data_IF_620232658709
#
_entry.id   IF_620232658709
#
_cell.length_a   1.000
_cell.length_b   1.000
_cell.length_c   1.000
_cell.angle_alpha   90.00
_cell.angle_beta   90.00
_cell.angle_gamma   90.00
#
_symmetry.space_group_name_H-M   'P 1'
#
loop_
_entity.id
_entity.type
_entity.pdbx_description
1 polymer ?
#
# COMPACT_ATOMS: atom_id res chain seq x y z
N UNK A 1 -4.40 -45.58 -2.32
CA UNK A 1 -5.60 -44.40 -2.51
C UNK A 1 -5.39 -43.31 -1.37
N UNK A 2 -4.87 -41.86 -2.24
CA UNK A 2 -3.83 -40.54 -1.28
C UNK A 2 -4.72 -39.77 -1.96
N UNK A 3 -5.95 -39.01 -0.88
CA UNK A 3 -6.67 -37.92 -0.74
C UNK A 3 -5.70 -37.05 -0.83
N UNK A 4 -5.16 -35.47 -1.96
CA UNK A 4 -4.27 -35.13 -1.62
C UNK A 4 -5.08 -33.78 -0.10
N UNK A 5 -4.12 -34.17 0.58
CA UNK A 5 -3.64 -33.24 1.86
C UNK A 5 -4.33 -31.62 1.86
N UNK A 6 -4.13 -31.04 0.46
CA UNK A 6 -4.45 -29.92 0.53
C UNK A 6 -6.29 -29.50 0.21
N UNK A 7 -6.85 -30.72 -0.37
CA UNK A 7 -7.87 -30.55 0.01
C UNK A 7 -8.91 -30.33 1.17
N UNK A 8 -8.68 -30.60 2.18
CA UNK A 8 -8.90 -30.66 3.81
C UNK A 8 -8.13 -29.44 4.16
N UNK A 9 -7.45 -28.77 4.18
CA UNK A 9 -6.96 -27.09 4.16
C UNK A 9 -7.85 -26.01 3.72
N UNK A 10 -8.98 -26.53 3.50
CA UNK A 10 -10.16 -25.36 2.76
C UNK A 10 -10.98 -25.37 4.25
N UNK A 11 -10.53 -26.12 4.97
CA UNK A 11 -11.61 -26.04 6.49
C UNK A 11 -11.23 -24.95 7.56
N UNK A 12 -9.87 -24.76 7.50
CA UNK A 12 -9.08 -23.16 8.25
C UNK A 12 -9.18 -21.86 7.62
N UNK A 13 -11.10 -21.95 7.79
CA UNK A 13 -11.10 -19.86 7.39
C UNK A 13 -9.91 -19.46 8.64
N UNK A 14 -9.02 -18.86 7.97
CA UNK A 14 -7.59 -18.44 8.72
C UNK A 14 -8.09 -17.06 9.56
N UNK A 15 -8.77 -17.90 10.86
CA UNK A 15 -9.06 -16.60 12.12
C UNK A 15 -7.32 -15.88 12.56
N UNK A 16 -6.93 -15.16 11.58
CA UNK A 16 -5.61 -14.72 11.64
C UNK A 16 -4.49 -15.26 11.58
N UNK A 17 -3.12 -14.39 11.98
CA UNK A 17 -1.91 -15.26 11.81
C UNK A 17 -1.61 -16.42 12.94
N UNK A 18 -1.99 -15.73 13.92
CA UNK A 18 -2.25 -16.92 15.31
C UNK A 18 -2.86 -18.66 14.75
N UNK A 19 -3.49 -18.40 14.24
CA UNK A 19 -4.36 -19.51 13.78
C UNK A 19 -2.89 -20.37 12.55
N UNK A 20 -2.27 -19.64 11.38
CA UNK A 20 -2.14 -19.66 10.50
C UNK A 20 -0.89 -20.26 11.27
N UNK A 21 -0.30 -19.53 12.42
CA UNK A 21 0.92 -20.47 13.59
C UNK A 21 0.80 -21.76 13.69
N UNK A 22 -0.32 -21.70 14.74
CA UNK A 22 -0.72 -22.82 14.86
C UNK A 22 -0.54 -24.41 14.04
N UNK A 23 -1.17 -23.90 12.79
CA UNK A 23 -1.02 -25.09 12.11
C UNK A 23 0.34 -25.73 11.53
N UNK A 24 1.40 -24.33 10.62
CA UNK A 24 2.72 -24.33 10.50
C UNK A 24 3.51 -25.26 11.74
N UNK A 25 2.69 -24.81 12.91
CA UNK A 25 3.68 -26.00 14.07
C UNK A 25 3.13 -27.17 14.07
N UNK A 26 2.15 -27.33 13.85
CA UNK A 26 1.10 -29.03 13.64
C UNK A 26 2.35 -29.70 12.45
N UNK A 27 2.15 -29.13 11.47
CA UNK A 27 3.02 -29.97 10.68
C UNK A 27 4.31 -30.11 10.34
N UNK A 28 5.10 -28.70 11.08
CA UNK A 28 6.56 -29.07 11.30
C UNK A 28 6.63 -30.14 12.36
N UNK A 29 5.84 -30.35 13.37
CA UNK A 29 6.10 -31.35 14.32
C UNK A 29 5.89 -32.87 13.42
N UNK A 30 4.82 -32.83 12.51
CA UNK A 30 4.13 -34.16 11.94
C UNK A 30 5.47 -34.67 10.90
N UNK A 31 6.33 -33.98 10.06
CA UNK A 31 6.43 -33.64 8.64
C UNK A 31 8.30 -32.94 8.75
N UNK A 32 8.66 -32.45 9.87
CA UNK A 32 9.52 -31.90 10.15
C UNK A 32 10.80 -32.23 9.41
N UNK A 33 10.85 -33.96 9.66
CA UNK A 33 12.19 -35.21 9.02
C UNK A 33 11.97 -34.66 7.22
N UNK A 34 10.90 -34.23 6.64
CA UNK A 34 11.09 -34.21 5.42
C UNK A 34 11.41 -32.62 5.19
N UNK A 35 12.24 -32.49 5.97
CA UNK A 35 12.59 -30.75 5.75
C UNK A 35 10.96 -29.83 5.64
N UNK A 36 10.26 -30.28 6.45
CA UNK A 36 8.71 -28.85 6.45
C UNK A 36 9.27 -28.58 7.70
N UNK A 37 9.54 -28.03 8.04
CA UNK A 37 10.24 -26.77 9.19
C UNK A 37 9.91 -25.43 9.00
N UNK A 38 9.18 -25.05 10.15
CA UNK A 38 8.61 -23.51 10.27
C UNK A 38 9.57 -22.54 9.22
N UNK A 39 10.83 -22.84 9.67
CA UNK A 39 11.60 -21.46 8.61
C UNK A 39 11.03 -21.91 6.77
N UNK A 40 11.34 -22.90 7.09
CA UNK A 40 10.97 -23.56 5.52
C UNK A 40 9.90 -23.05 5.13
N UNK A 41 8.24 -23.26 5.81
CA UNK A 41 7.12 -23.67 5.38
C UNK A 41 6.42 -21.74 5.47
N UNK A 42 7.08 -21.19 6.76
CA UNK A 42 6.06 -20.08 7.60
C UNK A 42 6.64 -18.72 5.95
N UNK A 43 7.38 -18.69 5.11
CA UNK A 43 7.05 -17.83 4.45
C UNK A 43 6.28 -18.06 2.71
N UNK A 44 6.22 -19.70 2.64
CA UNK A 44 5.28 -20.18 1.80
C UNK A 44 3.81 -19.79 2.03
N UNK A 45 3.24 -19.98 3.74
CA UNK A 45 1.85 -19.60 4.20
C UNK A 45 1.95 -18.22 3.92
N UNK A 46 2.67 -17.37 4.35
CA UNK A 46 2.62 -16.20 4.34
C UNK A 46 2.22 -15.67 3.00
N UNK A 47 2.86 -15.98 2.00
CA UNK A 47 2.34 -15.44 0.53
C UNK A 47 1.18 -15.80 0.02
N UNK A 48 0.64 -16.98 0.36
CA UNK A 48 -0.54 -17.89 0.74
C UNK A 48 -1.31 -16.72 1.10
N UNK A 49 -1.06 -16.93 2.35
CA UNK A 49 -2.21 -15.82 2.94
C UNK A 49 -2.59 -14.21 2.86
N UNK A 50 -1.57 -13.80 2.06
CA UNK A 50 -1.18 -12.42 1.21
C UNK A 50 -1.99 -12.71 -0.09
N UNK A 51 -1.92 -13.64 -0.86
CA UNK A 51 -2.54 -13.81 -2.21
C UNK A 51 -4.03 -13.75 -1.67
N UNK A 52 -4.65 -15.20 -0.94
CA UNK A 52 -6.23 -14.96 0.04
C UNK A 52 -6.60 -13.54 0.05
N UNK A 53 -6.00 -13.08 0.75
CA UNK A 53 -6.35 -11.59 1.37
C UNK A 53 -6.45 -10.49 -0.02
N UNK A 54 -5.71 -10.59 -0.81
CA UNK A 54 -5.44 -9.96 -2.17
C UNK A 54 -6.77 -10.20 -2.77
N UNK A 55 -7.25 -11.60 -3.24
CA UNK A 55 -8.31 -11.94 -3.72
C UNK A 55 -9.78 -11.38 -3.07
N UNK A 56 -9.70 -11.60 -1.45
CA UNK A 56 -11.05 -10.87 -0.65
C UNK A 56 -10.90 -9.35 -1.09
N UNK A 57 -10.17 -8.94 -0.94
CA UNK A 57 -9.95 -7.01 -1.21
C UNK A 57 -10.23 -7.06 -3.01
N UNK A 58 -10.15 -7.63 -3.35
CA UNK A 58 -10.91 -7.61 -4.67
C UNK A 58 -12.59 -7.84 -5.00
N UNK A 59 -12.33 -8.93 -4.07
CA UNK A 59 -13.93 -9.55 -3.94
C UNK A 59 -14.69 -8.34 -3.30
N UNK A 60 -14.26 -7.54 -2.03
CA UNK A 60 -15.16 -6.66 -1.60
C UNK A 60 -15.11 -5.55 -2.63
N UNK A 61 -13.81 -4.61 -3.15
CA UNK A 61 -14.20 -3.84 -4.29
C UNK A 61 -15.28 -3.53 -5.36
N UNK A 62 -15.47 -4.94 -5.59
CA UNK A 62 -16.50 -4.87 -6.49
C UNK A 62 -18.07 -5.50 -5.52
N UNK A 63 -18.02 -5.52 -4.40
CA UNK A 63 -19.17 -6.47 -3.38
C UNK A 63 -20.56 -5.47 -3.85
N UNK A 64 -20.21 -3.95 -4.04
CA UNK A 64 -21.55 -3.35 -4.00
C UNK A 64 -21.78 -2.33 -5.52
N UNK A 65 -20.92 -2.82 -6.84
CA UNK A 65 -21.13 -2.75 -8.37
C UNK A 65 -22.39 -3.63 -8.49
N UNK A 66 -22.66 -4.40 -7.89
CA UNK A 66 -23.70 -5.17 -8.07
C UNK A 66 -25.01 -4.65 -7.42
N UNK A 67 -25.12 -3.70 -6.73
CA UNK A 67 -26.26 -3.52 -6.11
C UNK A 67 -27.68 -4.42 -4.71
N UNK A 68 -26.73 -5.80 -5.11
CA UNK A 68 -27.69 -6.68 -4.02
C UNK A 68 -26.45 -7.54 -3.27
N UNK A 69 -25.25 -7.30 -3.47
CA UNK A 69 -24.36 -8.53 -3.05
C UNK A 69 -23.72 -9.00 -4.46
N UNK A 70 -22.54 -9.96 -4.33
CA UNK A 70 -22.38 -10.68 -5.32
C UNK A 70 -23.38 -12.18 -5.06
N UNK A 71 -23.69 -12.34 -6.05
CA UNK A 71 -24.46 -13.68 -6.61
C UNK A 71 -23.47 -14.57 -6.85
N UNK A 72 -24.01 -15.85 -6.45
CA UNK A 72 -22.55 -17.06 -7.16
C UNK A 72 -22.12 -16.80 -8.86
N UNK A 73 -23.07 -16.59 -9.68
CA UNK A 73 -22.67 -16.12 -11.00
C UNK A 73 -21.74 -14.97 -11.10
N UNK A 74 -21.94 -13.89 -10.40
CA UNK A 74 -21.15 -12.81 -10.06
C UNK A 74 -19.73 -12.76 -9.79
N UNK A 75 -19.73 -14.10 -9.03
CA UNK A 75 -18.35 -14.32 -7.93
C UNK A 75 -17.87 -15.26 -9.53
N UNK A 76 -18.32 -16.10 -10.05
CA UNK A 76 -17.69 -16.82 -11.19
C UNK A 76 -17.43 -15.66 -12.30
N UNK A 77 -18.23 -14.75 -12.34
CA UNK A 77 -17.71 -13.71 -13.65
C UNK A 77 -16.52 -12.92 -13.08
N UNK A 78 -16.56 -12.85 -11.80
CA UNK A 78 -15.33 -11.99 -11.92
C UNK A 78 -13.88 -13.12 -11.74
N UNK A 79 -13.92 -14.02 -11.24
CA UNK A 79 -13.02 -15.47 -11.14
C UNK A 79 -12.72 -15.32 -13.01
N UNK A 80 -13.19 -15.44 -13.67
CA UNK A 80 -13.31 -15.78 -14.98
C UNK A 80 -12.60 -14.47 -15.53
N UNK A 81 -12.64 -13.06 -15.22
CA UNK A 81 -12.18 -11.76 -15.84
C UNK A 81 -10.65 -11.67 -15.39
N UNK A 82 -10.52 -12.84 -14.40
CA UNK A 82 -8.73 -13.37 -14.37
C UNK A 82 -7.69 -13.52 -15.20
N UNK A 83 -6.74 -12.86 -15.66
CA UNK A 83 -5.49 -13.74 -16.19
C UNK A 83 -5.46 -14.74 -15.83
N UNK A 84 -4.90 -15.12 -14.24
CA UNK A 84 -5.03 -16.52 -13.77
C UNK A 84 -6.12 -17.62 -14.63
N UNK A 85 -7.37 -17.37 -14.80
CA UNK A 85 -8.10 -17.97 -15.07
C UNK A 85 -8.36 -18.65 -16.62
N UNK A 86 -8.11 -17.03 -17.35
CA UNK A 86 -7.58 -17.06 -18.51
C UNK A 86 -6.17 -18.30 -19.19
N UNK A 87 -5.60 -18.32 -18.44
CA UNK A 87 -4.28 -18.86 -18.68
C UNK A 87 -4.38 -20.54 -17.48
N UNK A 88 -5.50 -20.84 -16.82
CA UNK A 88 -6.16 -21.87 -16.25
C UNK A 88 -5.80 -22.95 -17.55
N UNK A 89 -5.59 -24.35 -17.08
CA UNK A 89 -6.14 -25.57 -17.98
C UNK A 89 -7.70 -25.91 -17.00
N UNK A 90 -8.54 -26.58 -17.43
CA UNK A 90 -9.69 -26.53 -16.95
C UNK A 90 -9.95 -27.40 -15.41
N UNK A 91 -8.87 -27.88 -14.82
CA UNK A 91 -9.01 -28.48 -13.57
C UNK A 91 -8.47 -26.92 -12.52
N UNK A 92 -7.66 -26.48 -12.80
CA UNK A 92 -7.07 -25.15 -12.30
C UNK A 92 -8.26 -24.18 -12.32
N UNK A 93 -9.47 -24.26 -13.61
CA UNK A 93 -10.24 -23.21 -13.74
C UNK A 93 -11.58 -23.16 -12.69
N UNK A 94 -11.88 -24.26 -12.23
CA UNK A 94 -12.33 -25.18 -10.95
C UNK A 94 -12.26 -24.37 -10.13
N UNK A 95 -11.19 -24.80 -9.82
CA UNK A 95 -10.55 -24.94 -8.39
C UNK A 95 -10.13 -23.06 -8.05
N UNK A 96 -10.11 -22.03 -8.98
CA UNK A 96 -10.16 -20.57 -8.83
C UNK A 96 -11.45 -20.62 -8.71
N UNK A 97 -12.71 -20.81 -9.59
CA UNK A 97 -14.03 -20.23 -9.26
C UNK A 97 -14.37 -20.55 -7.98
N UNK A 98 -13.50 -21.85 -7.22
CA UNK A 98 -13.99 -22.67 -5.78
C UNK A 98 -13.53 -21.57 -4.53
N UNK A 99 -12.44 -21.17 -5.22
CA UNK A 99 -11.34 -20.19 -4.26
C UNK A 99 -12.12 -19.20 -3.74
N UNK A 100 -12.57 -18.59 -5.27
CA UNK A 100 -13.39 -17.40 -5.29
C UNK A 100 -15.35 -17.17 -4.17
N UNK A 101 -15.51 -18.82 -4.80
CA UNK A 101 -16.52 -18.61 -3.49
C UNK A 101 -16.56 -18.63 -2.31
N UNK A 102 -15.56 -19.60 -2.06
CA UNK A 102 -15.51 -19.62 -0.63
C UNK A 102 -14.62 -18.41 0.20
N UNK A 103 -13.90 -17.76 -0.59
CA UNK A 103 -13.84 -16.36 0.36
C UNK A 103 -14.66 -15.61 -0.03
N UNK A 104 -15.82 -15.07 -1.01
CA UNK A 104 -17.08 -14.57 -1.19
C UNK A 104 -18.08 -14.92 0.39
N UNK A 105 -17.75 -16.34 0.57
CA UNK A 105 -18.20 -16.62 2.14
C UNK A 105 -18.16 -16.64 2.92
N UNK A 106 -16.85 -16.39 3.37
CA UNK A 106 -15.99 -16.07 4.08
C UNK A 106 -16.17 -14.97 4.53
N UNK A 107 -16.10 -13.99 3.52
CA UNK A 107 -16.77 -11.94 3.82
C UNK A 107 -17.46 -11.96 3.90
N UNK A 108 -18.63 -12.74 3.61
CA UNK A 108 -20.40 -12.34 3.92
C UNK A 108 -20.68 -12.91 5.58
N UNK A 109 -20.22 -13.94 5.91
CA UNK A 109 -19.92 -14.21 7.40
C UNK A 109 -19.18 -13.24 8.59
N UNK A 110 -18.05 -12.57 7.90
CA UNK A 110 -17.62 -12.13 8.81
C UNK A 110 -17.50 -10.56 8.58
N UNK A 111 -18.84 -9.89 7.62
CA UNK A 111 -18.82 -8.49 7.65
C UNK A 111 -20.45 -8.34 7.05
N UNK A 112 -21.11 -8.64 8.22
CA UNK A 112 -22.49 -8.56 7.84
C UNK A 112 -23.50 -7.45 7.34
N UNK A 113 -22.55 -6.33 7.54
CA UNK A 113 -22.99 -5.36 8.16
C UNK A 113 -22.62 -4.55 6.27
N UNK A 114 -23.76 -3.59 5.77
CA UNK A 114 -23.73 -3.42 4.63
C UNK A 114 -22.79 -2.28 3.60
N UNK A 115 -22.72 -0.85 5.14
CA UNK A 115 -22.27 0.08 5.55
C UNK A 115 -20.58 -0.01 5.16
N UNK A 116 -20.40 -1.01 6.52
CA UNK A 116 -18.78 -1.62 6.79
C UNK A 116 -18.06 -2.50 5.37
N UNK A 117 -18.90 -3.67 4.84
CA UNK A 117 -18.45 -3.81 3.56
C UNK A 117 -18.25 -3.03 2.28
N UNK A 118 -19.18 -2.07 2.23
CA UNK A 118 -18.81 -0.73 1.80
C UNK A 118 -17.78 0.01 1.73
N UNK A 119 -17.39 0.25 2.99
CA UNK A 119 -16.07 0.89 3.32
C UNK A 119 -14.72 -0.16 3.02
N UNK A 120 -15.08 -1.62 3.71
CA UNK A 120 -14.22 -2.42 3.52
C UNK A 120 -13.34 -2.42 1.95
N UNK A 121 -14.86 -2.44 1.20
CA UNK A 121 -14.26 -2.57 0.07
C UNK A 121 -13.26 -1.39 -0.99
N UNK A 122 -13.40 -0.39 -0.08
CA UNK A 122 -12.37 0.80 -0.47
C UNK A 122 -11.11 0.84 -0.27
N UNK A 123 -10.98 -0.20 0.81
CA UNK A 123 -9.44 -0.12 1.22
C UNK A 123 -8.71 -1.41 0.66
N UNK A 124 -9.31 -2.26 0.08
CA UNK A 124 -8.53 -3.47 -0.77
C UNK A 124 -7.94 -4.48 0.06
N UNK A 125 -8.06 -4.32 1.49
CA UNK A 125 -7.50 -5.18 2.08
C UNK A 125 -8.39 -6.51 2.23
N UNK A 126 -8.04 -7.48 2.23
CA UNK A 126 -8.48 -8.63 3.07
C UNK A 126 -9.43 -8.42 4.53
N UNK A 127 -10.32 -9.59 4.48
CA UNK A 127 -10.98 -9.16 5.90
C UNK A 127 -10.18 -9.23 6.91
N UNK A 128 -9.28 -9.66 6.92
CA UNK A 128 -8.94 -9.75 8.69
C UNK A 128 -8.02 -8.72 8.31
N UNK A 129 -7.07 -7.93 7.57
CA UNK A 129 -6.45 -6.44 8.02
C UNK A 129 -7.48 -5.77 7.88
N UNK A 130 -8.41 -5.45 7.48
CA UNK A 130 -9.15 -4.63 7.36
C UNK A 130 -10.20 -4.24 8.56
N UNK A 131 -10.72 -5.44 8.88
CA UNK A 131 -10.88 -5.62 10.18
C UNK A 131 -10.09 -5.06 11.68
N UNK A 132 -8.33 -5.53 11.29
CA UNK A 132 -7.25 -4.91 12.53
C UNK A 132 -6.79 -3.64 12.60
N UNK A 133 -6.93 -3.00 11.20
CA UNK A 133 -6.84 -1.61 11.13
C UNK A 133 -8.23 -0.93 11.08
N UNK A 134 -9.14 -1.81 11.03
CA UNK A 134 -10.65 -0.78 11.76
C UNK A 134 -10.41 -0.85 13.75
N UNK A 135 -10.03 -1.45 14.15
CA UNK A 135 -10.27 -1.43 15.29
C UNK A 135 -9.22 -0.95 16.09
N UNK A 136 -7.87 -0.60 15.47
CA UNK A 136 -6.84 0.42 15.54
C UNK A 136 -7.40 1.69 15.38
N UNK A 137 -8.00 2.20 14.33
CA UNK A 137 -8.59 3.18 13.80
C UNK A 137 -9.72 3.50 15.21
N UNK A 138 -10.36 3.05 15.62
CA UNK A 138 -11.89 2.65 16.25
C UNK A 138 -10.98 2.99 17.92
N UNK A 139 -9.98 2.85 18.27
CA UNK A 139 -8.97 2.87 19.40
C UNK A 139 -7.85 4.05 18.97
N UNK A 140 -7.69 4.64 18.10
CA UNK A 140 -6.86 5.38 17.90
C UNK A 140 -7.42 7.31 17.18
N UNK A 141 -8.56 6.89 17.25
CA UNK A 141 -9.73 8.16 16.41
C UNK A 141 -9.31 9.36 16.78
N UNK A 142 -8.94 9.73 18.01
CA UNK A 142 -9.01 11.10 18.73
C UNK A 142 -7.72 11.97 18.06
N UNK A 143 -6.80 11.08 18.67
CA UNK A 143 -5.19 11.05 18.44
C UNK A 143 -5.10 11.32 16.85
N UNK A 144 -5.56 10.43 15.79
CA UNK A 144 -5.24 10.73 14.11
C UNK A 144 -6.45 11.47 13.48
N UNK A 145 -7.17 12.30 14.48
CA UNK A 145 -7.63 13.51 13.98
C UNK A 145 -7.26 14.45 14.54
N UNK A 146 -6.46 14.64 15.71
CA UNK A 146 -5.72 15.32 16.62
C UNK A 146 -4.01 15.82 15.64
N UNK A 147 -3.84 15.25 14.93
CA UNK A 147 -2.13 14.97 14.40
C UNK A 147 -2.52 16.86 13.31
N UNK A 148 -1.35 17.08 13.00
CA UNK A 148 -1.50 18.66 12.42
C UNK A 148 -0.17 18.39 11.19
N UNK A 149 1.20 17.42 11.55
CA UNK A 149 1.70 17.11 10.65
C UNK A 149 2.08 15.79 10.31
N UNK A 150 3.03 15.69 8.82
CA UNK A 150 3.16 14.54 8.28
C UNK A 150 3.99 13.37 9.69
N UNK A 151 5.07 14.07 10.06
CA UNK A 151 5.82 13.50 11.14
C UNK A 151 5.10 12.80 12.35
N UNK A 152 4.42 13.61 12.61
CA UNK A 152 3.23 13.28 14.25
C UNK A 152 2.26 11.79 13.23
N UNK A 153 1.96 11.90 12.18
CA UNK A 153 1.19 11.10 11.66
C UNK A 153 1.93 10.17 11.16
N UNK A 154 3.46 10.01 10.52
CA UNK A 154 4.23 8.72 10.96
C UNK A 154 4.48 8.08 12.00
N UNK A 155 4.70 9.14 13.15
CA UNK A 155 4.63 8.69 14.76
C UNK A 155 3.76 7.79 15.08
N UNK A 156 2.66 8.27 15.13
CA UNK A 156 1.22 7.97 15.50
C UNK A 156 0.92 6.06 14.55
N UNK A 157 1.19 6.27 13.44
CA UNK A 157 0.83 4.89 12.78
C UNK A 157 2.11 4.25 12.13
N UNK A 158 3.50 4.35 12.95
CA UNK A 158 4.40 3.32 12.84
C UNK A 158 4.22 2.34 12.90
N UNK A 159 3.65 1.44 13.82
CA UNK A 159 3.08 0.33 14.59
C UNK A 159 2.13 -0.63 12.89
N UNK A 160 1.03 0.33 12.44
CA UNK A 160 0.28 -0.24 11.09
C UNK A 160 1.21 0.19 10.32
N UNK A 161 1.99 0.77 9.63
CA UNK A 161 3.25 1.04 8.87
C UNK A 161 3.85 -0.79 9.17
N UNK A 162 4.43 -1.40 10.51
CA UNK A 162 5.29 -2.14 10.68
C UNK A 162 4.97 -3.54 10.39
N UNK A 163 3.23 -3.34 10.31
CA UNK A 163 2.87 -4.92 10.28
C UNK A 163 2.29 -4.78 8.72
N UNK A 164 1.81 -3.75 8.08
CA UNK A 164 1.09 -4.05 6.89
C UNK A 164 2.11 -3.41 5.57
N UNK A 165 3.51 -3.06 5.77
CA UNK A 165 4.09 -3.52 4.30
C UNK A 165 4.76 -3.99 4.48
N UNK A 166 4.35 -4.60 3.16
CA UNK A 166 5.10 -6.31 2.96
C UNK A 166 6.43 -6.46 2.34
N UNK A 167 6.53 -5.21 2.04
CA UNK A 167 8.08 -5.10 1.18
C UNK A 167 8.98 -5.78 1.93
N UNK A 168 10.29 -6.64 1.12
CA UNK A 168 10.82 -7.55 1.78
C UNK A 168 12.32 -6.80 2.05
N UNK A 169 12.34 -5.50 1.09
CA UNK A 169 13.50 -4.65 1.81
C UNK A 169 13.14 -3.67 3.40
N UNK A 170 12.38 -3.53 3.33
CA UNK A 170 11.41 -2.58 4.48
C UNK A 170 11.64 -3.41 5.50
N UNK A 171 10.83 -5.10 5.44
CA UNK A 171 10.54 -5.85 6.30
C UNK A 171 12.10 -6.60 6.94
N UNK A 172 13.16 -6.11 6.23
CA UNK A 172 14.51 -7.13 6.41
C UNK A 172 15.46 -5.61 7.23
N UNK A 173 15.27 -4.61 6.96
CA UNK A 173 15.98 -3.35 7.02
C UNK A 173 15.99 -3.82 8.85
N UNK A 174 17.17 -3.65 9.44
CA UNK A 174 17.64 -3.95 10.60
C UNK A 174 17.18 -2.55 11.75
N UNK A 175 17.57 -1.81 11.20
CA UNK A 175 17.13 -0.25 12.16
C UNK A 175 16.10 0.39 12.15
N UNK A 176 15.13 -0.09 13.07
CA UNK A 176 14.01 0.24 12.09
C UNK A 176 13.40 1.78 13.08
N UNK A 177 14.06 2.23 13.89
CA UNK A 177 14.04 3.91 14.11
C UNK A 177 15.11 4.25 13.03
N UNK A 178 15.95 4.14 12.35
CA UNK A 178 16.36 5.06 11.51
C UNK A 178 15.33 4.85 10.08
N UNK A 179 15.22 3.79 9.74
CA UNK A 179 13.85 3.49 8.77
C UNK A 179 12.82 4.44 8.75
N UNK A 180 12.03 4.86 10.12
CA UNK A 180 11.21 5.83 10.28
C UNK A 180 11.81 7.45 10.01
N UNK A 181 12.77 7.31 10.06
CA UNK A 181 13.74 8.39 9.59
C UNK A 181 13.56 8.92 8.06
N UNK A 182 14.28 7.95 7.72
CA UNK A 182 14.30 7.47 6.53
C UNK A 182 12.87 7.77 5.43
N UNK A 183 11.56 7.64 5.93
CA UNK A 183 10.49 8.06 6.10
C UNK A 183 10.23 9.25 5.99
N UNK A 184 10.55 9.91 6.94
CA UNK A 184 9.72 11.30 7.54
C UNK A 184 10.66 12.00 6.34
N UNK A 185 11.91 11.63 5.71
CA UNK A 185 13.01 12.29 4.95
C UNK A 185 12.14 12.16 3.31
N UNK A 186 11.71 10.86 3.22
CA UNK A 186 11.48 10.37 1.84
C UNK A 186 9.55 11.54 1.42
N UNK A 187 8.91 11.91 2.57
CA UNK A 187 7.85 12.58 2.61
C UNK A 187 8.29 14.30 2.84
N UNK A 188 9.84 14.33 2.79
CA UNK A 188 10.19 15.98 2.64
C UNK A 188 10.62 15.96 1.47
N UNK A 189 10.64 15.27 0.41
CA UNK A 189 10.91 15.11 -0.84
C UNK A 189 12.51 15.20 -1.41
N UNK A 190 13.21 14.18 0.27
CA UNK A 190 14.88 14.06 0.00
C UNK A 190 15.22 13.04 -1.35
N UNK A 191 16.57 13.65 -1.94
CA UNK A 191 16.60 12.27 -3.10
C UNK A 191 17.19 10.90 -2.45
N UNK A 192 16.88 10.22 -3.00
CA UNK A 192 17.70 8.60 -3.01
C UNK A 192 18.90 8.55 -2.53
N UNK A 193 19.65 9.50 -3.10
CA UNK A 193 21.43 9.42 -2.58
C UNK A 193 21.57 9.83 -0.91
N UNK A 194 20.61 10.43 -0.90
CA UNK A 194 21.22 11.37 0.70
C UNK A 194 20.17 10.27 1.81
N UNK A 195 18.80 9.79 1.01
CA UNK A 195 18.46 8.82 2.17
C UNK A 195 19.26 7.32 1.85
N UNK A 196 19.94 7.21 0.99
CA UNK A 196 20.85 6.15 0.81
C UNK A 196 22.10 6.72 2.22
N UNK A 197 22.84 7.65 1.83
CA UNK A 197 23.58 8.55 3.18
C UNK A 197 23.17 8.18 4.60
N UNK A 198 21.67 8.95 4.94
CA UNK A 198 21.24 8.34 6.57
C UNK A 198 21.33 6.41 6.61
N UNK A 199 21.38 5.41 5.90
CA UNK A 199 21.36 4.18 6.04
C UNK A 199 22.83 3.95 6.40
N UNK A 200 23.64 4.24 5.33
CA UNK A 200 24.91 4.43 5.27
C UNK A 200 26.10 4.72 6.91
N UNK A 201 25.38 5.70 6.82
CA UNK A 201 26.22 6.22 7.99
C UNK A 201 25.58 6.01 9.10
N UNK A 202 24.57 5.72 9.60
CA UNK A 202 24.09 4.83 10.83
C UNK A 202 24.68 3.24 10.49
N UNK A 203 24.85 3.22 9.73
CA UNK A 203 25.59 1.35 9.20
C UNK A 203 24.34 0.54 9.19
N UNK A 204 23.24 0.89 8.41
CA UNK A 204 22.07 0.26 8.46
C UNK A 204 22.64 -1.60 7.35
N UNK A 205 21.70 -2.04 7.57
CA UNK A 205 22.03 -3.26 7.10
C UNK A 205 20.13 -4.16 6.55
N UNK A 206 20.49 -5.37 5.95
CA UNK A 206 19.18 -5.83 5.80
C UNK A 206 19.55 -7.42 5.46
N UNK A 207 18.28 -8.14 6.58
CA UNK A 207 18.24 -9.31 6.93
C UNK A 207 18.55 -9.80 8.54
N UNK A 208 18.58 -10.75 9.44
CA UNK A 208 17.98 -11.37 10.33
C UNK A 208 19.76 -11.98 10.39
N UNK A 209 20.51 -12.06 11.90
CA UNK A 209 21.19 -12.55 12.13
C UNK A 209 22.93 -12.90 11.79
N UNK A 210 22.00 -14.29 10.79
CA UNK A 210 23.57 -15.27 10.09
C UNK A 210 24.55 -14.72 9.23
N UNK A 211 23.74 -13.62 8.29
CA UNK A 211 24.64 -12.98 7.29
C UNK A 211 24.03 -11.55 6.87
N UNK A 212 24.14 -10.42 7.67
CA UNK A 212 23.43 -9.47 7.31
C UNK A 212 24.15 -8.88 6.07
N UNK A 213 23.49 -8.24 5.18
CA UNK A 213 24.18 -7.64 3.80
C UNK A 213 23.86 -6.37 3.78
N UNK A 214 25.32 -5.59 3.86
CA UNK A 214 25.32 -4.14 3.24
C UNK A 214 23.84 -3.54 2.73
N UNK A 215 23.24 -2.22 3.14
CA UNK A 215 22.16 -1.52 2.29
C UNK A 215 22.52 -0.99 1.39
N UNK A 216 22.10 -0.85 0.09
CA UNK A 216 22.26 -0.44 -1.43
C UNK A 216 21.41 0.84 -1.72
N UNK A 217 21.60 1.21 -2.34
CA UNK A 217 21.05 2.27 -3.39
C UNK A 217 19.26 1.86 -3.74
N UNK A 218 19.77 0.50 -4.11
CA UNK A 218 18.37 -0.18 -5.35
C UNK A 218 17.41 -0.76 -3.78
N UNK A 219 17.99 -0.96 -2.74
CA UNK A 219 16.97 -1.12 -1.34
C UNK A 219 16.36 0.21 -0.88
N UNK A 220 16.95 1.53 -0.67
CA UNK A 220 16.56 2.61 -0.36
C UNK A 220 15.42 2.84 -1.54
N UNK A 221 15.44 2.58 -2.43
CA UNK A 221 14.49 2.78 -3.97
C UNK A 221 13.42 2.03 -3.54
N UNK A 222 13.84 0.48 -3.75
CA UNK A 222 12.63 -0.23 -3.11
C UNK A 222 11.53 -0.15 -2.22
N UNK A 223 12.29 0.63 -0.84
CA UNK A 223 12.19 0.63 0.33
C UNK A 223 10.90 1.76 0.13
N UNK A 224 11.49 2.94 -0.78
CA UNK A 224 10.34 4.50 -1.04
C UNK A 224 9.39 4.12 -2.17
N UNK A 225 9.68 3.22 -3.30
CA UNK A 225 8.96 2.96 -4.15
C UNK A 225 8.08 1.72 -4.06
N UNK A 226 8.29 0.84 -3.48
CA UNK A 226 7.32 -0.77 -3.35
C UNK A 226 7.22 -0.37 -1.97
N UNK A 227 7.58 0.16 -1.25
CA UNK A 227 7.30 -0.07 0.55
C UNK A 227 5.90 0.84 0.62
N UNK A 228 6.67 2.35 0.93
CA UNK A 228 6.39 3.25 1.02
C UNK A 228 4.92 3.74 -0.15
N UNK A 229 5.51 4.13 -0.67
CA UNK A 229 4.57 5.15 -1.57
C UNK A 229 3.41 3.87 -2.12
N UNK A 230 3.66 2.29 -2.14
CA UNK A 230 2.65 1.94 -2.95
C UNK A 230 1.92 1.25 -1.53
N UNK A 231 2.59 -0.50 -0.87
CA UNK A 231 2.03 -0.50 0.45
C UNK A 231 1.46 0.60 1.38
N UNK A 232 2.30 1.43 1.45
CA UNK A 232 2.21 2.62 2.79
C UNK A 232 0.82 3.64 2.30
N UNK A 233 0.89 3.89 0.85
CA UNK A 233 -0.49 4.44 0.25
C UNK A 233 -1.63 4.08 0.95
N UNK A 234 -1.30 2.57 -0.04
CA UNK A 234 -2.63 1.93 0.43
C UNK A 234 -3.41 1.62 2.08
N UNK A 235 -2.30 1.75 3.13
CA UNK A 235 -2.70 1.77 4.38
C UNK A 235 -2.90 2.93 4.70
N UNK A 236 -2.95 4.38 4.05
CA UNK A 236 -3.27 4.99 4.40
C UNK A 236 -4.47 5.54 3.73
N UNK A 237 -4.95 5.16 2.57
CA UNK A 237 -5.90 5.23 1.97
C UNK A 237 -7.20 4.53 2.90
N UNK A 238 -6.68 3.34 3.72
CA UNK A 238 -7.16 2.44 4.17
C UNK A 238 -7.97 3.22 5.60
N UNK A 239 -7.01 3.83 6.25
CA UNK A 239 -7.21 4.76 7.10
C UNK A 239 -8.27 6.26 7.17
N UNK A 240 -8.01 6.57 5.66
CA UNK A 240 -9.09 7.63 5.64
C UNK A 240 -10.64 7.34 5.25
N UNK A 241 -10.89 5.85 4.68
CA UNK A 241 -12.00 5.64 4.09
C UNK A 241 -12.67 5.28 5.93
N UNK A 242 -11.54 4.10 6.98
CA UNK A 242 -12.81 3.72 8.09
C UNK A 242 -13.22 5.13 9.14
N UNK A 243 -11.39 6.39 9.24
CA UNK A 243 -11.95 7.67 9.54
C UNK A 243 -13.09 8.10 9.40
N UNK A 244 -13.72 7.98 7.74
CA UNK A 244 -14.78 8.63 7.70
C UNK A 244 -15.82 7.80 7.56
N UNK A 245 -16.07 6.01 7.54
CA UNK A 245 -16.93 5.53 8.44
C UNK A 245 -17.52 5.74 9.73
N UNK A 246 -16.69 6.40 10.62
CA UNK A 246 -17.34 6.39 11.98
C UNK A 246 -17.78 7.82 12.35
N UNK A 247 -18.26 8.77 11.11
CA UNK A 247 -19.40 9.80 10.74
C UNK A 247 -18.64 11.10 12.16
N UNK A 248 -18.00 10.84 12.39
CA UNK A 248 -17.47 11.91 13.77
C UNK A 248 -17.67 13.54 13.12
N UNK A 249 -18.80 14.07 13.59
CA UNK A 249 -18.58 15.40 13.40
C UNK A 249 -16.91 16.23 13.44
N UNK A 250 -16.93 17.35 12.73
CA UNK A 250 -15.48 17.54 12.56
C UNK A 250 -14.41 17.02 11.50
N UNK A 251 -14.20 15.80 11.25
CA UNK A 251 -13.87 14.67 9.94
C UNK A 251 -13.06 15.48 8.87
N UNK A 252 -13.47 15.98 8.44
CA UNK A 252 -13.71 16.72 7.01
C UNK A 252 -11.98 17.24 6.93
N UNK A 253 -11.59 18.21 7.73
CA UNK A 253 -10.13 18.81 7.87
C UNK A 253 -9.33 17.82 8.15
N UNK A 254 -9.34 17.19 9.27
CA UNK A 254 -8.41 15.94 9.35
C UNK A 254 -8.21 14.80 8.12
N UNK A 255 -9.51 14.18 7.72
CA UNK A 255 -9.09 13.96 6.29
C UNK A 255 -8.55 14.32 5.46
N UNK A 256 -8.69 15.52 4.98
CA UNK A 256 -7.81 16.44 4.09
C UNK A 256 -6.64 16.17 4.41
N UNK A 257 -6.29 16.60 5.70
CA UNK A 257 -4.49 16.44 6.04
C UNK A 257 -4.02 14.99 5.70
N UNK A 258 -4.91 13.76 6.12
CA UNK A 258 -4.59 12.29 6.09
C UNK A 258 -4.11 12.00 4.46
N UNK A 259 -5.15 12.41 3.50
CA UNK A 259 -5.09 12.46 2.15
C UNK A 259 -4.12 13.35 1.19
N UNK A 260 -3.36 14.33 2.17
CA UNK A 260 -2.80 15.28 1.73
C UNK A 260 -1.15 14.31 1.85
N UNK A 261 -1.30 13.81 3.62
CA UNK A 261 -0.48 12.77 3.67
C UNK A 261 -0.24 11.83 2.67
N UNK A 262 -1.11 10.82 2.06
CA UNK A 262 -1.07 10.24 1.38
C UNK A 262 -0.07 10.27 0.39
N UNK A 263 -0.98 11.29 -0.15
CA UNK A 263 -0.24 11.85 -2.04
C UNK A 263 1.08 12.18 -1.43
N UNK A 264 1.66 12.84 0.13
CA UNK A 264 3.31 13.17 0.26
C UNK A 264 4.11 11.31 0.41
N UNK A 265 3.17 10.54 0.95
CA UNK A 265 4.15 9.24 1.20
C UNK A 265 3.98 8.56 -0.02
N UNK A 266 3.08 9.04 -1.17
CA UNK A 266 3.04 7.97 -2.71
C UNK A 266 3.65 8.55 -3.70
N UNK A 267 4.12 9.75 -3.25
CA UNK A 267 5.11 10.71 -4.70
C UNK A 267 6.55 11.49 -3.95
N UNK A 268 6.68 10.53 -2.83
CA UNK A 268 8.18 11.05 -1.63
C UNK A 268 7.90 12.94 -2.28
N UNK A 269 6.81 13.34 -1.95
CA UNK A 269 6.92 14.82 -2.50
C UNK A 269 6.16 16.06 -1.26
N UNK A 270 7.15 17.02 -0.71
CA UNK A 270 7.07 17.57 0.38
C UNK A 270 5.72 18.54 0.30
N UNK A 271 5.33 19.06 -0.75
CA UNK A 271 3.94 20.15 -0.82
C UNK A 271 2.80 19.77 -1.69
N UNK A 272 1.45 20.06 -1.66
CA UNK A 272 0.72 20.24 -2.23
C UNK A 272 1.03 20.29 -4.08
N UNK A 273 1.59 21.88 -3.83
CA UNK A 273 2.32 22.29 -5.48
C UNK A 273 3.26 21.38 -5.91
N UNK A 274 4.40 20.88 -5.37
CA UNK A 274 5.04 19.58 -6.04
C UNK A 274 4.31 18.45 -6.25
N UNK A 275 3.54 18.24 -5.42
CA UNK A 275 2.58 17.28 -5.93
C UNK A 275 1.54 17.36 -7.14
N UNK A 276 1.13 18.56 -7.13
CA UNK A 276 0.62 19.15 -8.21
C UNK A 276 0.83 19.16 -9.49
N UNK A 277 1.99 19.20 -9.41
CA UNK A 277 3.43 19.26 -10.54
C UNK A 277 3.42 18.41 -10.89
N UNK A 278 3.88 16.87 -10.01
CA UNK A 278 3.84 15.98 -10.67
C UNK A 278 2.78 14.93 -11.24
N UNK A 279 1.38 15.63 -10.35
CA UNK A 279 0.31 14.97 -10.96
C UNK A 279 -0.20 15.99 -12.62
N UNK A 280 0.39 16.93 -13.00
CA UNK A 280 0.00 17.40 -14.04
C UNK A 280 1.27 16.74 -15.18
N UNK A 281 2.11 15.79 -14.95
CA UNK A 281 2.81 15.01 -16.08
C UNK A 281 4.17 15.40 -15.71
N UNK A 282 4.37 16.25 -14.92
CA UNK A 282 6.17 16.20 -14.37
C UNK A 282 6.46 15.02 -13.58
N UNK A 283 6.34 13.91 -13.90
CA UNK A 283 6.23 12.90 -13.14
C UNK A 283 7.43 12.17 -12.79
N UNK A 284 8.32 13.55 -11.99
CA UNK A 284 9.80 12.87 -11.52
C UNK A 284 10.12 13.97 -10.79
N UNK A 285 10.18 13.06 -9.28
CA UNK A 285 10.07 13.87 -7.45
C UNK A 285 11.57 15.26 -8.39
N UNK A 286 12.23 15.12 -8.52
CA UNK A 286 13.27 16.57 -8.79
C UNK A 286 12.75 17.39 -9.88
N UNK A 287 12.35 17.05 -10.79
CA UNK A 287 11.56 17.65 -11.68
C UNK A 287 10.49 19.00 -11.15
N UNK A 288 9.98 17.93 -10.63
CA UNK A 288 8.41 18.98 -10.08
C UNK A 288 8.80 19.33 -8.96
N UNK A 289 9.63 19.26 -7.98
CA UNK A 289 10.56 20.17 -6.76
C UNK A 289 11.09 21.52 -7.16
N UNK A 290 11.60 21.30 -8.56
CA UNK A 290 12.99 22.14 -8.97
C UNK A 290 12.14 23.32 -9.99
N UNK A 291 10.82 22.79 -10.40
CA UNK A 291 9.87 23.71 -10.94
C UNK A 291 9.20 24.51 -10.11
N UNK A 292 8.50 23.99 -8.84
CA UNK A 292 7.88 24.57 -7.58
C UNK A 292 8.76 25.93 -7.08
N UNK A 293 9.90 25.15 -6.98
CA UNK A 293 11.02 26.28 -6.58
C UNK A 293 11.46 27.06 -6.82
N UNK A 294 11.49 27.17 -8.69
CA UNK A 294 12.07 28.40 -9.71
C UNK A 294 10.20 29.57 -9.25
N UNK A 295 9.94 29.15 -9.32
CA UNK A 295 8.07 29.66 -9.52
C UNK A 295 7.66 30.17 -7.86
N UNK A 296 8.26 29.83 -6.85
CA UNK A 296 8.62 30.51 -5.46
C UNK A 296 6.87 30.49 -5.58
N UNK A 297 6.25 29.82 -5.64
CA UNK A 297 4.80 29.61 -5.33
C UNK A 297 3.98 28.65 -4.05
N UNK A 298 3.08 29.27 -3.72
CA UNK A 298 2.24 28.59 -2.78
C UNK A 298 0.81 28.24 -2.94
N UNK A 299 0.47 27.90 -4.49
CA UNK A 299 -0.46 27.47 -5.30
C UNK A 299 -0.48 26.07 -5.45
N UNK A 300 -1.90 25.84 -5.04
CA UNK A 300 -1.95 24.05 -4.59
C UNK A 300 -2.85 23.50 -5.90
N UNK A 301 -3.66 24.63 -6.42
CA UNK A 301 -4.26 24.14 -7.52
C UNK A 301 -3.74 23.98 -8.70
N UNK A 302 -4.00 22.65 -9.62
CA UNK A 302 -3.47 22.20 -10.98
C UNK A 302 -4.01 23.44 -12.44
N UNK A 303 -4.87 24.32 -12.22
CA UNK A 303 -5.26 25.20 -13.17
C UNK A 303 -4.54 26.38 -12.44
N UNK A 304 -4.18 26.94 -11.15
CA UNK A 304 -3.57 27.80 -11.63
C UNK A 304 -1.91 27.67 -11.23
N UNK A 305 -1.59 26.91 -11.44
CA UNK A 305 -0.32 26.49 -11.73
C UNK A 305 -0.21 26.45 -12.92
N UNK A 306 -0.75 26.25 -13.78
CA UNK A 306 -0.90 26.23 -15.67
C UNK A 306 -0.93 28.13 -16.08
N UNK A 307 -1.65 28.46 -15.19
CA UNK A 307 -1.59 30.31 -15.52
C UNK A 307 -0.67 30.79 -14.93
N UNK A 308 0.78 30.17 -13.78
CA UNK A 308 1.43 30.56 -13.87
C UNK A 308 2.57 30.23 -14.80
N UNK A 309 2.53 29.14 -15.36
CA UNK A 309 3.33 28.52 -16.23
C UNK A 309 3.00 29.42 -17.70
N UNK A 310 1.73 29.81 -18.16
CA UNK A 310 2.05 30.56 -19.21
C UNK A 310 2.12 32.29 -18.58
N UNK A 311 2.33 32.16 -17.46
CA UNK A 311 2.67 33.80 -17.03
C UNK A 311 4.35 34.04 -17.56
N UNK A 312 4.80 33.06 -16.64
CA UNK A 312 6.68 33.08 -17.19
C UNK A 312 6.82 31.91 -18.28
N UNK A 313 6.75 32.19 -18.99
CA UNK A 313 6.97 30.92 -19.90
C UNK A 313 8.35 30.91 -20.30
N UNK A 314 9.62 32.02 -20.70
CA UNK A 314 10.54 31.53 -20.94
C UNK A 314 11.03 31.30 -19.62
N UNK A 315 10.99 31.33 -18.88
CA UNK A 315 11.60 31.02 -17.17
C UNK A 315 10.87 29.30 -16.87
N UNK A 316 10.19 29.06 -17.11
CA UNK A 316 9.51 27.56 -17.24
C UNK A 316 9.99 26.75 -18.19
N UNK A 317 10.47 27.15 -19.17
CA UNK A 317 11.59 26.84 -20.93
C UNK A 317 12.94 26.26 -20.04
N UNK A 318 13.25 27.60 -19.76
CA UNK A 318 14.82 27.04 -19.09
C UNK A 318 15.10 26.57 -17.82
N UNK A 319 14.25 26.13 -17.31
CA UNK A 319 14.28 24.97 -16.08
C UNK A 319 13.82 23.43 -16.85
N UNK A 320 13.16 23.40 -17.59
CA UNK A 320 13.48 22.34 -18.44
C UNK A 320 14.03 22.01 -19.77
N UNK A 321 14.74 23.31 -19.69
CA UNK A 321 16.24 22.85 -21.06
C UNK A 321 17.22 21.82 -20.43
N UNK A 322 17.34 21.40 -18.71
CA UNK A 322 18.78 20.45 -18.18
C UNK A 322 17.64 19.06 -18.09
N UNK A 323 16.35 18.79 -18.51
CA UNK A 323 15.99 17.52 -18.43
C UNK A 323 15.33 17.26 -19.60
N UNK A 324 15.07 15.89 -19.66
CA UNK A 324 14.51 15.03 -21.42
C UNK A 324 13.76 15.35 -21.51
N UNK A 325 13.56 15.61 -23.36
CA UNK A 325 12.94 16.34 -23.75
C UNK A 325 11.37 15.86 -24.09
N UNK A 326 11.33 14.77 -23.41
CA UNK A 326 9.88 14.45 -23.01
C UNK A 326 9.14 16.02 -21.64
N UNK A 327 9.42 16.45 -20.48
CA UNK A 327 9.29 17.32 -19.85
C UNK A 327 9.33 19.08 -20.65
N UNK A 328 10.12 18.87 -21.30
CA UNK A 328 9.74 20.10 -22.98
C UNK A 328 8.84 20.16 -23.32
N UNK A 329 8.47 18.48 -23.68
CA UNK A 329 7.13 18.77 -24.88
C UNK A 329 6.20 18.92 -24.02
N UNK A 330 5.74 18.11 -22.51
CA UNK A 330 4.64 17.92 -21.65
C UNK A 330 4.37 19.63 -21.26
N UNK A 331 5.37 20.55 -21.13
CA UNK A 331 5.18 21.68 -20.75
C UNK A 331 4.51 22.60 -21.78
N UNK A 332 5.29 22.40 -22.86
CA UNK A 332 4.99 23.26 -23.98
C UNK A 332 2.85 22.76 -24.26
N UNK A 333 2.87 22.08 -24.36
CA UNK A 333 0.93 21.24 -24.18
C UNK A 333 0.55 22.01 -23.20
N UNK A 334 0.75 21.89 -21.47
CA UNK A 334 0.63 22.86 -21.06
C UNK A 334 -0.15 25.11 -21.54
N UNK A 335 0.93 25.07 -22.25
CA UNK A 335 1.60 26.66 -22.99
C UNK A 335 0.42 27.00 -23.77
N UNK A 336 -0.02 25.75 -24.54
CA UNK A 336 -0.67 25.97 -25.53
C UNK A 336 -2.51 26.69 -24.68
#
# INVERSE_FOLDING_TARGET
MGHPVFCQSSYSRIAGWDSLNEIIGKIAKEHGENGFTVDAMKPQFEFFSLTLASIEGFLLSNWDAVGNGLTGEAIADLAEQTLAYFLADDKKREQIQELFKILAENISENITDANRRKAFGKTLYGVNDAKAIEGWVQDNADELIAVQSGDEVIDLIWPLIMDHIHNKAFNKFDKKNVLKEITKKWISGTPFHELYRIADTNKCKLGKEKRPRKVKIENIIDICEGGLAYDGALLVSALCELVEMLDRKGTGDPINRLQLFQKRLKYGLPTETTIAFYELGFSDRVIAQDLAAYLNLTATQKKDLVKVLKRDRDGARSVMEKYPSYFQKRLNELLQ
#
